data_IF_159688657076
#
_entry.id   IF_159688657076
#
_cell.length_a   1.000
_cell.length_b   1.000
_cell.length_c   1.000
_cell.angle_alpha   90.00
_cell.angle_beta   90.00
_cell.angle_gamma   90.00
#
_symmetry.space_group_name_H-M   'P 1'
#
loop_
_entity.id
_entity.type
_entity.pdbx_description
1 polymer ?
#
# COMPACT_ATOMS: atom_id res chain seq x y z
N UNK A 1 1.89 -10.94 -2.98
CA UNK A 1 0.80 -12.13 -3.88
C UNK A 1 -0.43 -12.36 -2.70
N UNK A 2 -0.74 -13.08 -0.85
CA UNK A 2 -1.27 -13.00 -0.36
C UNK A 2 -1.84 -11.69 0.34
N UNK A 3 -1.54 -11.12 0.70
CA UNK A 3 -2.40 -9.32 0.86
C UNK A 3 -2.89 -9.18 0.29
N UNK A 4 -2.60 -8.88 -1.12
CA UNK A 4 -3.72 -8.53 -2.63
C UNK A 4 -4.78 -8.35 -2.36
N UNK A 5 -5.29 -9.87 -2.20
CA UNK A 5 -6.39 -10.64 -2.54
C UNK A 5 -7.40 -10.12 -0.99
N UNK A 6 -6.88 -10.10 -0.05
CA UNK A 6 -8.23 -9.53 0.98
C UNK A 6 -7.70 -8.11 1.21
N UNK A 7 -6.73 -6.87 1.11
CA UNK A 7 -6.52 -5.66 1.78
C UNK A 7 -7.84 -5.01 0.64
N UNK A 8 -8.27 -3.77 1.19
CA UNK A 8 -9.25 -3.00 0.92
C UNK A 8 -8.48 -2.13 0.67
N UNK A 9 -7.80 -1.79 0.83
CA UNK A 9 -6.62 -0.52 -0.20
C UNK A 9 -5.35 -1.10 -0.03
N UNK A 10 -4.40 -0.79 -0.79
CA UNK A 10 -3.49 -1.15 -1.14
C UNK A 10 -2.47 0.05 -1.16
N UNK A 11 -0.56 -0.13 -0.66
CA UNK A 11 0.13 0.66 -0.85
C UNK A 11 1.27 0.01 -1.95
N UNK A 12 1.12 0.36 -2.97
CA UNK A 12 2.43 -0.26 -4.06
C UNK A 12 3.71 0.33 -3.63
N UNK A 13 4.21 -0.32 -3.13
CA UNK A 13 6.03 0.28 -2.97
C UNK A 13 7.02 0.13 -4.21
N UNK A 14 7.56 1.20 -4.25
CA UNK A 14 8.66 0.95 -5.62
C UNK A 14 9.82 1.53 -5.83
N UNK A 15 10.69 1.46 -5.72
CA UNK A 15 12.19 2.10 -5.84
C UNK A 15 12.40 2.78 -6.42
N UNK A 16 12.36 3.93 -6.39
CA UNK A 16 12.69 5.43 -7.31
C UNK A 16 13.65 5.21 -8.10
N UNK A 17 14.69 4.80 -8.01
CA UNK A 17 15.92 4.48 -8.56
C UNK A 17 15.37 3.33 -9.52
N UNK A 18 14.91 2.59 -9.54
CA UNK A 18 15.24 1.24 -10.14
C UNK A 18 13.46 1.68 -10.93
N UNK A 19 12.67 2.23 -11.10
CA UNK A 19 11.41 2.64 -11.71
C UNK A 19 10.28 1.18 -11.27
N UNK A 20 9.85 1.19 -12.17
CA UNK A 20 8.63 0.15 -12.82
C UNK A 20 9.15 -1.63 -13.05
N UNK A 21 9.26 -2.37 -12.20
CA UNK A 21 9.76 -3.76 -12.45
C UNK A 21 9.02 -4.75 -12.56
N UNK A 22 9.55 -6.04 -13.32
CA UNK A 22 8.49 -7.28 -13.19
C UNK A 22 7.36 -7.31 -12.04
N UNK A 23 7.68 -6.85 -11.05
CA UNK A 23 7.28 -8.03 -9.68
C UNK A 23 6.27 -6.35 -9.77
N UNK A 24 6.74 -5.59 -9.93
CA UNK A 24 5.68 -3.93 -9.90
C UNK A 24 4.32 -4.45 -10.72
N UNK A 25 4.38 -5.51 -11.76
CA UNK A 25 3.35 -5.20 -13.02
C UNK A 25 2.49 -6.52 -12.65
N UNK A 26 3.16 -7.46 -12.09
CA UNK A 26 2.53 -8.43 -11.11
C UNK A 26 1.90 -8.18 -10.11
N UNK A 27 1.77 -7.25 -9.35
CA UNK A 27 1.18 -6.54 -7.98
C UNK A 27 0.38 -5.77 -8.73
N UNK A 28 0.13 -4.75 -9.58
CA UNK A 28 -0.59 -3.49 -10.94
C UNK A 28 -1.95 -4.79 -11.19
N UNK A 29 -1.47 -5.77 -11.77
CA UNK A 29 -2.73 -6.93 -12.85
C UNK A 29 -3.13 -7.28 -11.62
N UNK A 30 -2.79 -8.01 -10.39
CA UNK A 30 -3.74 -8.25 -8.90
C UNK A 30 -4.72 -7.18 -8.33
N UNK A 31 -4.17 -6.22 -8.19
CA UNK A 31 -4.90 -5.11 -7.75
C UNK A 31 -6.05 -4.47 -8.90
N UNK A 32 -5.55 -4.33 -10.27
CA UNK A 32 -6.65 -3.88 -11.44
C UNK A 32 -7.64 -5.61 -11.57
N UNK A 33 -7.48 -6.57 -11.12
CA UNK A 33 -8.13 -7.36 -11.30
C UNK A 33 -9.47 -7.34 -9.98
N UNK A 34 -8.71 -6.94 -8.77
CA UNK A 34 -9.77 -7.33 -8.26
C UNK A 34 -10.62 -5.86 -7.82
N UNK A 35 -9.99 -4.47 -8.19
CA UNK A 35 -10.61 -3.09 -8.36
C UNK A 35 -10.06 -2.64 -6.65
N UNK A 36 -8.96 -3.34 -6.06
CA UNK A 36 -8.56 -2.46 -5.27
C UNK A 36 -8.20 -1.00 -4.78
N UNK A 37 -8.63 0.00 -4.83
CA UNK A 37 -7.94 1.04 -4.60
C UNK A 37 -6.33 1.10 -4.40
N UNK A 38 -5.81 1.57 -4.73
CA UNK A 38 -3.73 2.16 -3.96
C UNK A 38 -3.71 3.47 -4.28
N UNK A 39 -2.19 3.29 -3.99
CA UNK A 39 -1.62 4.62 -3.92
C UNK A 39 0.04 4.12 -3.86
N UNK A 40 0.91 4.70 -4.96
CA UNK A 40 2.41 4.92 -5.05
C UNK A 40 3.14 5.14 -3.86
N UNK A 41 4.07 4.75 -3.07
CA UNK A 41 5.21 4.92 -2.47
C UNK A 41 5.88 4.92 -3.25
N UNK A 42 6.76 6.12 -4.05
CA UNK A 42 7.50 6.26 -4.67
C UNK A 42 9.20 6.35 -3.42
N UNK A 43 9.49 5.07 -3.20
CA UNK A 43 10.18 5.05 -2.02
C UNK A 43 11.99 5.19 -2.06
N UNK A 44 12.66 5.62 -1.21
CA UNK A 44 14.25 5.35 -1.63
C UNK A 44 14.52 6.90 -2.49
N UNK A 45 14.47 8.01 -2.01
CA UNK A 45 14.53 9.32 -1.89
C UNK A 45 15.61 9.79 -1.81
N UNK A 46 16.18 9.12 -0.41
CA UNK A 46 17.13 9.53 0.03
C UNK A 46 18.72 8.66 -0.32
N UNK A 47 18.30 8.33 -1.79
CA UNK A 47 19.60 7.75 -2.59
C UNK A 47 19.45 8.11 -3.62
N UNK A 48 18.41 9.09 -4.35
CA UNK A 48 18.73 9.67 -5.05
C UNK A 48 20.12 10.61 -5.05
N UNK A 49 21.27 10.81 -6.50
CA UNK A 49 22.27 11.21 -6.29
C UNK A 49 22.05 12.79 -5.81
N UNK A 50 22.88 13.55 -4.97
CA UNK A 50 22.91 14.36 -4.30
C UNK A 50 21.58 15.18 -3.75
N UNK A 51 20.91 13.67 -3.32
CA UNK A 51 19.62 13.91 -2.10
C UNK A 51 20.02 14.71 -1.13
N UNK A 52 19.66 15.76 -0.45
CA UNK A 52 19.98 16.25 1.30
C UNK A 52 18.87 15.51 2.12
N UNK A 53 18.61 14.43 3.16
CA UNK A 53 18.08 14.36 3.64
C UNK A 53 17.59 14.90 5.12
N UNK A 54 16.25 15.08 5.26
CA UNK A 54 15.78 15.91 6.29
C UNK A 54 14.76 15.35 6.74
N UNK A 55 15.74 14.30 7.65
CA UNK A 55 14.46 12.93 8.54
C UNK A 55 13.08 13.19 8.83
N UNK A 56 12.14 12.64 9.33
CA UNK A 56 10.74 12.96 9.64
C UNK A 56 10.18 14.01 9.27
N UNK A 57 10.91 14.24 8.07
CA UNK A 57 9.83 15.66 7.31
C UNK A 57 9.08 15.82 6.27
N UNK A 58 8.13 16.54 5.99
CA UNK A 58 7.48 15.83 4.89
C UNK A 58 8.09 16.63 3.42
N UNK A 59 7.56 15.58 2.61
CA UNK A 59 8.55 15.88 1.31
C UNK A 59 7.71 17.53 0.79
N UNK A 60 6.87 17.82 0.70
CA UNK A 60 6.39 19.64 0.59
C UNK A 60 7.34 20.63 1.18
N UNK A 61 8.21 19.93 2.00
CA UNK A 61 9.29 20.58 3.25
C UNK A 61 10.68 20.38 2.04
N UNK A 62 10.80 19.20 2.25
CA UNK A 62 12.16 18.72 1.89
C UNK A 62 12.59 19.42 0.68
N UNK A 63 11.68 18.83 -0.04
CA UNK A 63 11.89 18.90 -1.93
C UNK A 63 12.22 20.14 -2.36
N UNK A 64 11.68 21.28 -2.03
CA UNK A 64 12.15 22.77 -2.26
C UNK A 64 13.73 23.03 -1.87
N UNK A 65 13.95 22.60 -0.93
CA UNK A 65 15.18 22.77 -0.30
C UNK A 65 16.51 22.16 -0.73
N UNK A 66 16.01 21.23 -1.88
CA UNK A 66 16.94 20.34 -2.78
C UNK A 66 17.66 21.28 -4.33
N UNK A 67 18.95 20.94 -4.15
CA UNK A 67 19.10 21.38 -5.56
C UNK A 67 18.62 21.65 -7.15
N UNK A 68 18.58 22.24 -7.70
CA UNK A 68 17.36 22.22 -8.60
C UNK A 68 17.54 20.78 -9.40
N UNK A 69 19.12 20.86 -9.95
CA UNK A 69 19.21 19.07 -10.79
C UNK A 69 18.62 17.86 -10.00
N UNK A 70 18.91 18.05 -8.31
CA UNK A 70 18.61 16.64 -7.60
C UNK A 70 16.85 16.90 -7.88
N UNK A 71 16.10 17.63 -8.47
CA UNK A 71 14.83 18.28 -8.16
C UNK A 71 14.40 17.58 -9.62
N UNK A 72 15.08 18.17 -10.73
CA UNK A 72 15.03 17.70 -11.59
C UNK A 72 15.16 16.11 -12.27
N UNK A 73 16.32 15.35 -12.04
CA UNK A 73 16.44 13.58 -11.83
C UNK A 73 15.47 13.06 -11.21
N UNK A 74 14.68 13.65 -9.25
CA UNK A 74 13.81 13.41 -8.69
C UNK A 74 12.32 13.08 -9.33
N UNK A 75 11.94 14.13 -10.47
CA UNK A 75 10.87 14.35 -10.88
C UNK A 75 10.97 13.57 -12.18
N UNK A 76 12.33 13.61 -12.96
CA UNK A 76 12.18 12.37 -14.01
C UNK A 76 12.08 11.14 -14.28
N UNK A 77 12.50 10.35 -12.57
CA UNK A 77 12.33 9.31 -12.43
C UNK A 77 10.65 9.22 -11.64
N UNK A 78 10.22 9.73 -11.53
CA UNK A 78 8.85 9.90 -11.12
C UNK A 78 7.94 9.64 -12.73
N UNK A 79 7.98 10.62 -13.15
CA UNK A 79 7.75 10.59 -14.54
C UNK A 79 7.45 9.53 -15.87
N UNK A 80 8.73 8.86 -14.99
CA UNK A 80 9.17 7.41 -15.79
C UNK A 80 7.90 6.32 -15.08
N UNK A 81 7.76 6.50 -13.98
CA UNK A 81 6.92 5.97 -13.09
C UNK A 81 5.62 5.70 -13.80
N UNK A 82 5.03 7.39 -13.74
CA UNK A 82 3.44 7.74 -14.36
C UNK A 82 3.51 7.43 -15.96
N UNK A 83 4.17 7.28 -16.70
CA UNK A 83 4.31 6.67 -17.39
C UNK A 83 4.09 5.28 -18.20
N UNK A 84 4.53 4.52 -17.06
CA UNK A 84 4.66 3.09 -17.20
C UNK A 84 2.99 2.38 -16.35
N UNK A 85 2.38 3.45 -15.56
CA UNK A 85 0.91 2.99 -14.96
C UNK A 85 0.19 3.59 -16.62
N UNK A 86 0.24 4.92 -16.88
CA UNK A 86 -0.76 5.69 -17.97
C UNK A 86 -0.49 4.38 -19.27
N UNK A 87 0.36 3.61 -19.78
CA UNK A 87 0.54 2.79 -20.07
C UNK A 87 -0.53 1.63 -19.65
N UNK A 88 -0.24 1.11 -19.10
CA UNK A 88 -1.39 -0.39 -18.32
C UNK A 88 -2.92 0.34 -18.02
N UNK A 89 -3.13 1.86 -18.67
CA UNK A 89 -4.71 2.76 -18.57
C UNK A 89 -5.08 3.18 -16.93
N UNK A 90 -3.96 3.22 -16.42
CA UNK A 90 -4.25 3.65 -14.99
C UNK A 90 -4.17 5.73 -15.03
N UNK A 91 -5.08 6.38 -14.65
CA UNK A 91 -4.84 7.71 -14.24
C UNK A 91 -4.21 8.16 -13.10
N UNK A 92 -2.70 8.45 -13.32
CA UNK A 92 -1.93 8.91 -12.04
C UNK A 92 -0.72 10.03 -12.12
N UNK A 93 -0.88 10.46 -11.07
CA UNK A 93 -0.23 11.87 -10.82
C UNK A 93 0.86 12.09 -9.51
N UNK A 94 1.71 12.93 -9.67
CA UNK A 94 1.93 12.77 -8.24
C UNK A 94 0.95 13.44 -7.14
N UNK A 95 1.00 13.32 -6.18
CA UNK A 95 0.22 13.37 -4.67
C UNK A 95 0.06 15.06 -4.57
N UNK A 96 0.92 16.08 -4.76
CA UNK A 96 0.76 17.30 -4.90
C UNK A 96 0.06 17.85 -6.20
N UNK A 97 -0.29 17.07 -7.87
CA UNK A 97 -0.62 17.46 -8.48
C UNK A 97 -1.92 17.12 -8.99
N UNK A 98 -2.44 16.28 -7.88
CA UNK A 98 -3.70 15.40 -8.00
C UNK A 98 -4.95 16.57 -7.87
N UNK A 99 -5.55 16.51 -8.71
CA UNK A 99 -7.36 17.13 -8.43
C UNK A 99 -8.40 16.51 -8.09
N UNK A 100 -8.05 15.13 -8.44
CA UNK A 100 -9.58 14.52 -7.92
C UNK A 100 -8.83 12.91 -7.83
N UNK A 101 -8.70 12.48 -6.35
CA UNK A 101 -8.45 11.73 -5.77
C UNK A 101 -9.16 10.25 -5.93
N UNK A 102 -10.57 10.65 -6.15
CA UNK A 102 -11.37 9.57 -6.63
C UNK A 102 -11.37 8.73 -8.27
N UNK A 103 -10.47 8.90 -9.18
CA UNK A 103 -10.24 8.49 -10.33
C UNK A 103 -8.94 8.65 -10.65
N UNK A 104 -7.91 9.02 -9.93
CA UNK A 104 -6.22 9.32 -9.78
C UNK A 104 -5.57 8.74 -8.67
N UNK A 105 -4.93 8.10 -9.00
CA UNK A 105 -3.98 6.96 -8.25
C UNK A 105 -2.52 7.88 -7.86
N UNK A 106 -2.43 8.35 -6.61
CA UNK A 106 -1.70 9.56 -6.11
C UNK A 106 -0.41 8.66 -6.06
N UNK A 107 0.87 9.04 -6.68
CA UNK A 107 2.21 8.97 -6.32
C UNK A 107 2.99 9.68 -5.35
N UNK A 108 3.19 9.04 -4.42
CA UNK A 108 3.96 9.77 -3.04
C UNK A 108 5.21 9.40 -2.74
N UNK A 109 6.35 10.38 -3.32
CA UNK A 109 7.76 10.15 -2.89
C UNK A 109 7.68 10.19 -1.43
N UNK A 110 9.08 9.52 -1.08
CA UNK A 110 9.10 8.64 0.21
C UNK A 110 10.78 8.28 0.62
N UNK A 111 10.58 7.79 1.68
CA UNK A 111 11.96 7.61 2.07
C UNK A 111 11.46 6.69 3.67
N UNK A 112 11.40 5.75 3.47
CA UNK A 112 11.06 4.42 4.81
C UNK A 112 12.52 4.94 5.64
N UNK A 113 13.33 4.74 5.27
CA UNK A 113 14.30 5.03 6.12
C UNK A 113 14.69 6.29 6.94
N UNK A 114 14.22 7.13 6.19
CA UNK A 114 14.81 8.92 7.13
C UNK A 114 13.17 9.41 7.71
N UNK A 115 12.24 8.82 7.06
CA UNK A 115 10.60 9.37 7.16
C UNK A 115 10.40 10.51 6.65
N UNK A 116 11.09 10.68 5.42
CA UNK A 116 10.53 11.98 4.79
C UNK A 116 9.41 11.28 3.99
N UNK A 117 8.51 12.17 3.38
CA UNK A 117 7.55 12.04 2.86
C UNK A 117 6.00 10.87 3.65
N UNK A 118 6.41 10.71 4.81
CA UNK A 118 5.26 9.46 5.28
C UNK A 118 4.44 10.14 5.85
N UNK A 119 4.38 11.32 6.02
CA UNK A 119 3.48 12.18 6.44
C UNK A 119 2.48 12.39 5.29
N UNK A 120 2.79 12.71 4.19
CA UNK A 120 1.89 12.71 2.64
C UNK A 120 1.08 11.31 2.54
N UNK A 121 2.04 10.35 2.60
CA UNK A 121 1.79 8.67 2.60
C UNK A 121 0.41 8.52 3.44
N UNK A 122 0.32 8.61 4.71
CA UNK A 122 -0.71 8.91 5.40
C UNK A 122 -1.79 9.42 5.03
N UNK A 123 -1.38 11.17 5.12
CA UNK A 123 -2.50 11.64 4.60
C UNK A 123 -3.68 11.34 3.51
N UNK A 124 -2.50 10.78 2.26
CA UNK A 124 -3.32 10.34 0.88
C UNK A 124 -3.82 9.28 1.44
N UNK A 125 -3.37 8.29 2.09
CA UNK A 125 -4.51 7.34 3.01
C UNK A 125 -5.49 7.12 3.48
N UNK A 126 -5.03 7.97 4.24
CA UNK A 126 -6.45 8.13 5.03
C UNK A 126 -7.91 9.16 4.14
N UNK A 127 -7.12 9.98 3.00
CA UNK A 127 -8.12 10.59 2.19
C UNK A 127 -9.36 9.20 1.65
N UNK A 128 -8.10 8.14 0.90
CA UNK A 128 -8.32 7.11 0.15
C UNK A 128 -9.24 6.64 1.49
N UNK A 129 -8.83 6.08 2.41
CA UNK A 129 -9.75 5.34 3.26
C UNK A 129 -11.57 6.33 3.41
N UNK A 130 -11.08 7.16 3.58
CA UNK A 130 -12.57 8.26 4.12
C UNK A 130 -13.54 7.98 2.62
N UNK A 131 -12.97 7.83 1.44
CA UNK A 131 -13.81 7.76 0.11
C UNK A 131 -14.03 6.59 -0.01
N UNK A 132 -13.25 5.19 0.03
CA UNK A 132 -13.47 3.76 -0.50
C UNK A 132 -14.30 3.49 0.85
N UNK A 133 -13.79 3.46 1.82
CA UNK A 133 -14.63 2.11 3.25
C UNK A 133 -15.03 3.40 4.18
N UNK A 134 -15.71 4.40 3.72
CA UNK A 134 -16.35 4.84 4.71
C UNK A 134 -17.77 4.05 5.68
N UNK A 135 -18.13 2.67 4.78
CA UNK A 135 -19.47 1.42 4.86
C UNK A 135 -18.48 0.33 5.23
N UNK A 136 -17.55 0.42 5.40
CA UNK A 136 -16.86 -0.95 5.23
C UNK A 136 -16.08 -1.77 6.71
N UNK A 137 -15.49 0.14 6.88
CA UNK A 137 -14.90 0.41 8.79
C UNK A 137 -15.95 0.42 9.58
N UNK A 138 -17.58 0.12 9.76
CA UNK A 138 -18.27 -0.37 10.45
C UNK A 138 -18.02 -1.59 11.58
N UNK A 139 -16.90 -1.86 12.97
CA UNK A 139 -16.96 -2.81 13.48
C UNK A 139 -18.35 -3.27 14.50
N UNK A 140 -18.60 -4.70 13.95
CA UNK A 140 -19.88 -4.77 15.15
C UNK A 140 -19.25 -5.49 16.38
N UNK A 141 -19.87 -5.49 17.61
CA UNK A 141 -19.70 -6.19 18.56
C UNK A 141 -19.99 -7.33 18.91
N UNK A 142 -19.34 -8.35 18.56
CA UNK A 142 -19.40 -9.76 18.00
C UNK A 142 -18.51 -10.94 17.87
N UNK A 143 -18.91 -12.19 17.78
CA UNK A 143 -17.80 -13.27 17.70
C UNK A 143 -16.79 -12.50 16.17
N UNK A 144 -15.48 -12.96 16.39
CA UNK A 144 -14.74 -12.46 15.16
C UNK A 144 -14.59 -13.16 14.24
N UNK A 145 -14.91 -12.06 13.21
CA UNK A 145 -14.76 -12.25 11.52
C UNK A 145 -13.50 -12.02 11.17
N UNK A 146 -13.10 -13.42 10.01
CA UNK A 146 -11.69 -13.27 9.68
C UNK A 146 -11.75 -14.00 8.11
N UNK A 147 -10.08 -13.83 7.81
CA UNK A 147 -9.61 -14.95 6.64
C UNK A 147 -8.51 -15.08 6.90
N UNK A 148 -8.37 -16.69 6.42
CA UNK A 148 -7.45 -17.25 6.47
C UNK A 148 -6.27 -17.10 4.95
N UNK A 149 -5.01 -16.43 5.97
CA UNK A 149 -3.91 -16.57 4.34
C UNK A 149 -3.27 -17.70 4.07
N UNK A 150 -3.18 -18.33 5.14
CA UNK A 150 -2.02 -19.57 5.37
C UNK A 150 -2.27 -20.91 6.20
N UNK A 151 -2.52 -22.00 5.69
CA UNK A 151 -2.20 -23.01 6.82
C UNK A 151 -0.96 -23.42 7.17
N UNK A 152 0.04 -23.43 7.84
CA UNK A 152 1.53 -24.30 7.94
C UNK A 152 1.46 -24.99 9.29
N UNK A 153 1.88 -25.88 8.88
CA UNK A 153 2.77 -26.88 9.87
C UNK A 153 4.09 -26.38 10.88
N UNK A 154 3.97 -26.23 11.88
CA UNK A 154 4.99 -25.16 12.89
C UNK A 154 5.37 -26.33 13.85
N UNK A 155 7.09 -26.56 13.80
CA UNK A 155 7.35 -27.52 14.66
C UNK A 155 7.24 -27.15 15.98
N UNK A 156 5.99 -27.81 17.00
CA UNK A 156 5.97 -28.07 18.24
C UNK A 156 4.58 -27.08 18.48
N UNK A 157 3.88 -26.85 17.56
CA UNK A 157 2.39 -25.92 17.57
C UNK A 157 1.53 -26.76 17.30
N UNK A 158 2.15 -27.91 15.87
CA UNK A 158 1.26 -28.51 15.00
C UNK A 158 0.98 -27.91 13.81
N UNK A 159 -0.17 -27.90 13.58
CA UNK A 159 -1.22 -27.29 12.21
C UNK A 159 -1.66 -25.58 12.62
N UNK A 160 -0.84 -24.73 12.26
CA UNK A 160 -1.44 -23.36 12.32
C UNK A 160 -1.87 -22.80 11.18
N UNK A 161 -2.86 -21.62 11.54
CA UNK A 161 -3.39 -21.05 10.15
C UNK A 161 -3.11 -19.21 10.76
N UNK A 162 -2.56 -18.93 9.86
CA UNK A 162 -2.27 -17.34 10.14
C UNK A 162 -3.62 -16.68 9.39
N UNK A 163 -4.11 -15.82 9.72
CA UNK A 163 -5.58 -15.37 10.13
C UNK A 163 -5.13 -13.50 10.02
N UNK A 164 -6.21 -13.19 9.03
CA UNK A 164 -6.92 -11.51 9.34
C UNK A 164 -7.73 -11.80 9.87
N UNK A 165 -8.40 -10.89 11.37
CA UNK A 165 -9.40 -10.60 12.07
C UNK A 165 -9.62 -9.26 11.31
N UNK A 166 -11.11 -8.86 10.75
CA UNK A 166 -11.34 -7.56 10.23
C UNK A 166 -12.49 -7.23 10.94
N UNK A 167 -13.20 -8.18 12.03
CA UNK A 167 -14.54 -7.88 12.36
C UNK A 167 -14.89 -9.04 13.62
N UNK A 168 -15.35 -7.76 14.97
CA UNK A 168 -15.81 -8.86 16.24
C UNK A 168 -14.35 -8.82 16.81
N UNK A 169 -14.20 -9.80 17.87
CA UNK A 169 -13.38 -10.11 18.54
C UNK A 169 -13.26 -11.53 19.19
N UNK A 170 -11.70 -12.10 19.37
CA UNK A 170 -11.44 -13.37 19.09
C UNK A 170 -10.48 -13.37 20.59
N UNK A 171 -10.71 -14.72 21.59
CA UNK A 171 -10.18 -14.47 22.50
C UNK A 171 -9.70 -15.89 22.88
N UNK A 172 -8.88 -16.20 23.44
CA UNK A 172 -8.04 -17.44 23.82
C UNK A 172 -9.38 -18.68 24.43
N UNK A 173 -8.60 -19.57 23.93
CA UNK A 173 -9.91 -20.58 23.98
C UNK A 173 -11.32 -20.51 23.45
N UNK A 174 -11.50 -19.53 22.59
CA UNK A 174 -12.83 -19.89 21.79
C UNK A 174 -12.47 -20.47 20.64
N UNK A 175 -14.28 -21.70 20.53
CA UNK A 175 -13.99 -22.12 19.01
C UNK A 175 -14.42 -21.30 18.28
N UNK A 176 -13.52 -21.72 16.95
CA UNK A 176 -13.15 -21.38 15.31
C UNK A 176 -14.11 -21.80 14.61
N UNK A 177 -14.73 -21.16 13.64
CA UNK A 177 -15.48 -22.25 12.54
C UNK A 177 -14.71 -21.69 11.32
N UNK A 178 -13.93 -22.46 10.27
CA UNK A 178 -13.35 -22.33 9.32
C UNK A 178 -14.09 -22.63 8.00
N UNK A 179 -13.95 -22.52 7.21
CA UNK A 179 -15.04 -22.86 5.88
C UNK A 179 -13.88 -23.62 5.00
N UNK A 180 -14.05 -25.38 5.32
CA UNK A 180 -13.35 -25.75 4.19
C UNK A 180 -14.09 -26.10 3.19
N UNK A 181 -12.90 -26.74 1.81
CA UNK A 181 -14.40 -27.07 0.89
C UNK A 181 -15.24 -28.02 0.45
N UNK A 182 -15.50 -29.05 1.40
CA UNK A 182 -16.80 -29.86 1.52
C UNK A 182 -17.95 -29.19 2.61
N UNK A 183 -17.20 -29.10 3.55
CA UNK A 183 -18.13 -28.84 4.97
C UNK A 183 -17.19 -27.86 5.87
N UNK A 184 -18.03 -27.31 6.67
CA UNK A 184 -16.90 -26.66 8.09
C UNK A 184 -16.19 -27.25 8.70
N UNK A 185 -15.23 -26.48 9.63
CA UNK A 185 -14.09 -27.19 10.25
C UNK A 185 -14.51 -26.77 11.60
N UNK A 186 -14.31 -27.43 12.65
CA UNK A 186 -14.64 -26.58 13.91
C UNK A 186 -13.06 -27.23 14.91
#
# INVERSE_FOLDING_TARGET
KRGGSVADIAILVINVLRGFEAQTFECVEILKARKTPFLVAANMIDRVPGWNSYPDTPFSKSYPLQDPYVREDLDNRIYDVIGAFSRLGFKIDRFDKVREFASTVAVVPMSAKTGEGIHELLMVLIGLTQQHLKKRLQTTEGPAKGTVLEVKEDPGLGLTLNTIIYDGTLQKNELIVVGGKEKPIV
#
